data_IF_634594249734
#
_entry.id   IF_634594249734
#
_cell.length_a   1.000
_cell.length_b   1.000
_cell.length_c   1.000
_cell.angle_alpha   90.00
_cell.angle_beta   90.00
_cell.angle_gamma   90.00
#
_symmetry.space_group_name_H-M   'P 1'
#
loop_
_entity.id
_entity.type
_entity.pdbx_description
1 polymer ?
#
# COMPACT_ATOMS: atom_id res chain seq x y z
N UNK A 1 -10.93 36.74 -6.94
CA UNK A 1 -10.65 36.19 -7.46
C UNK A 1 -8.68 35.97 -7.02
N UNK A 2 -8.08 37.05 -7.33
CA UNK A 2 -6.96 36.84 -6.83
C UNK A 2 -6.43 36.89 -5.77
N UNK A 3 -7.03 36.88 -4.65
CA UNK A 3 -6.61 36.74 -3.12
C UNK A 3 -6.81 35.31 -3.31
N UNK A 4 -7.51 34.13 -4.11
CA UNK A 4 -7.19 32.85 -3.61
C UNK A 4 -6.61 32.45 -4.42
N UNK A 5 -5.86 33.48 -5.59
CA UNK A 5 -4.68 32.92 -6.19
C UNK A 5 -3.57 33.00 -5.49
N UNK A 6 -3.40 34.18 -4.96
CA UNK A 6 -2.30 34.43 -4.01
C UNK A 6 -2.16 33.37 -3.12
N UNK A 7 -3.23 32.95 -2.24
CA UNK A 7 -3.07 31.85 -1.37
C UNK A 7 -2.66 30.93 -1.24
N UNK A 8 -3.20 30.16 -2.76
CA UNK A 8 -2.92 28.74 -3.45
C UNK A 8 -1.83 28.82 -3.31
N UNK A 9 -0.71 29.70 -4.07
CA UNK A 9 0.59 30.21 -4.40
C UNK A 9 1.28 30.05 -3.18
N UNK A 10 1.12 30.58 -2.17
CA UNK A 10 1.55 30.80 -1.40
C UNK A 10 1.92 29.52 -0.09
N UNK A 11 0.80 28.55 -0.30
CA UNK A 11 0.54 27.42 0.06
C UNK A 11 1.54 26.20 -0.41
N UNK A 12 1.77 26.23 -2.26
CA UNK A 12 2.56 25.75 -2.37
C UNK A 12 3.94 25.87 -2.44
N UNK A 13 4.09 26.84 -2.15
CA UNK A 13 5.80 27.27 -1.83
C UNK A 13 6.30 27.09 -0.54
N UNK A 14 5.22 26.91 0.67
CA UNK A 14 4.91 26.58 1.45
C UNK A 14 5.17 24.77 1.79
N UNK A 15 4.12 24.07 0.76
CA UNK A 15 4.59 22.27 0.41
C UNK A 15 5.73 22.64 0.10
N UNK A 16 6.87 23.14 -1.26
CA UNK A 16 7.75 23.01 -1.18
C UNK A 16 9.32 23.43 -0.49
N UNK A 17 8.96 24.46 0.34
CA UNK A 17 9.78 24.66 1.23
C UNK A 17 9.85 23.69 2.38
N UNK A 18 9.16 22.81 2.92
CA UNK A 18 8.76 21.22 3.81
C UNK A 18 9.56 20.47 3.00
N UNK A 19 9.06 20.17 1.72
CA UNK A 19 9.69 19.33 1.00
C UNK A 19 10.96 19.05 1.05
N UNK A 20 11.73 20.43 0.92
CA UNK A 20 13.13 20.28 0.65
C UNK A 20 14.08 20.45 1.95
N UNK A 21 13.14 20.75 3.10
CA UNK A 21 13.55 20.19 4.10
C UNK A 21 13.71 19.04 4.53
N UNK A 22 13.01 18.18 3.68
CA UNK A 22 13.29 16.48 4.17
C UNK A 22 14.71 16.26 3.96
N UNK A 23 15.54 16.68 2.97
CA UNK A 23 16.98 15.82 2.82
C UNK A 23 18.00 16.54 4.06
N UNK A 24 17.12 17.72 4.81
CA UNK A 24 18.73 18.56 5.43
C UNK A 24 17.87 17.61 6.78
N UNK A 25 19.32 17.54 7.74
CA UNK A 25 19.38 16.29 8.63
C UNK A 25 18.65 17.05 10.44
N UNK A 26 19.03 18.20 10.29
CA UNK A 26 18.77 19.09 11.40
C UNK A 26 17.05 19.43 11.17
N UNK A 27 16.40 19.50 10.10
CA UNK A 27 14.90 19.43 10.11
C UNK A 27 13.90 18.61 9.70
N UNK A 28 14.44 17.85 9.12
CA UNK A 28 13.99 16.68 8.32
C UNK A 28 12.66 15.84 9.34
N UNK A 29 12.67 15.60 10.39
CA UNK A 29 11.60 15.47 11.38
C UNK A 29 10.49 16.75 11.49
N UNK A 30 10.93 17.74 12.00
CA UNK A 30 10.07 18.47 11.66
C UNK A 30 9.01 19.19 10.28
N UNK A 31 9.99 19.12 9.26
CA UNK A 31 9.44 19.62 7.62
C UNK A 31 8.64 17.86 7.63
N UNK A 32 8.85 16.55 7.94
CA UNK A 32 7.80 15.54 8.48
C UNK A 32 6.42 16.09 8.96
N UNK A 33 6.56 16.75 10.13
CA UNK A 33 5.58 17.10 11.21
C UNK A 33 4.52 17.66 10.87
N UNK A 34 5.35 18.97 10.01
CA UNK A 34 4.45 19.73 9.53
C UNK A 34 3.92 19.41 8.15
N UNK A 35 4.33 19.00 7.26
CA UNK A 35 3.99 18.12 6.13
C UNK A 35 2.81 17.25 6.47
N UNK A 36 2.30 16.36 7.40
CA UNK A 36 1.71 15.83 7.89
C UNK A 36 0.41 16.58 8.81
N UNK A 37 0.63 17.64 9.05
CA UNK A 37 -0.18 18.43 9.67
C UNK A 37 -1.19 19.24 8.52
N UNK A 38 0.25 19.96 7.44
CA UNK A 38 -1.01 20.49 6.79
C UNK A 38 -2.34 19.32 5.74
N UNK A 39 -1.67 18.22 5.36
CA UNK A 39 -2.06 17.43 4.63
C UNK A 39 -3.65 17.08 4.38
N UNK A 40 -4.35 17.18 5.73
CA UNK A 40 -6.57 17.31 5.75
C UNK A 40 -6.73 18.61 4.84
N UNK A 41 -6.01 19.35 4.75
CA UNK A 41 -6.43 20.64 4.45
C UNK A 41 -5.88 21.10 3.34
N UNK A 42 -5.22 20.12 2.50
CA UNK A 42 -5.19 20.23 1.25
C UNK A 42 -6.26 20.21 0.38
N UNK A 43 -6.22 21.16 -0.91
CA UNK A 43 -7.25 21.09 -1.89
C UNK A 43 -6.66 19.87 -2.91
N UNK A 44 -7.49 19.32 -3.88
CA UNK A 44 -6.93 17.95 -4.42
C UNK A 44 -5.64 18.31 -5.28
N UNK A 45 -5.75 19.84 -6.07
CA UNK A 45 -4.62 19.93 -6.59
C UNK A 45 -3.81 20.21 -6.04
N UNK A 46 -3.51 20.86 -4.58
CA UNK A 46 -2.53 21.19 -3.34
C UNK A 46 -1.65 19.54 -3.37
N UNK A 47 -2.58 18.80 -3.08
CA UNK A 47 -2.42 17.60 -3.00
C UNK A 47 -1.88 16.93 -3.85
N UNK A 48 -2.03 16.64 -5.60
CA UNK A 48 -1.28 16.93 -6.30
C UNK A 48 0.21 17.20 -7.04
N UNK A 49 0.45 18.51 -6.51
CA UNK A 49 1.47 18.94 -6.57
C UNK A 49 2.44 18.83 -5.71
N UNK A 50 1.75 18.11 -3.89
CA UNK A 50 2.97 17.51 -3.35
C UNK A 50 3.26 16.35 -3.49
N UNK A 51 2.24 15.34 -3.94
CA UNK A 51 2.74 14.08 -5.35
C UNK A 51 3.76 14.44 -6.25
N UNK A 52 3.89 15.28 -6.79
CA UNK A 52 4.91 15.75 -8.23
C UNK A 52 6.22 15.91 -7.48
N UNK A 53 5.79 16.51 -6.27
CA UNK A 53 7.43 16.79 -5.64
C UNK A 53 7.90 15.78 -4.71
N UNK A 54 7.31 14.61 -4.10
CA UNK A 54 7.94 13.55 -3.74
C UNK A 54 8.41 12.61 -4.34
N UNK A 55 7.39 12.79 -5.59
CA UNK A 55 8.00 11.70 -6.88
C UNK A 55 9.34 11.81 -7.57
N UNK A 56 9.28 13.72 -7.49
CA UNK A 56 10.45 14.67 -8.37
C UNK A 56 11.90 13.60 -7.31
N UNK A 57 11.85 13.69 -5.88
CA UNK A 57 12.94 13.10 -5.01
C UNK A 57 13.09 11.70 -5.33
N UNK A 58 13.38 11.43 -5.91
CA UNK A 58 13.05 9.86 -6.34
C UNK A 58 14.35 8.75 -5.36
N UNK A 59 15.74 9.49 -5.54
CA UNK A 59 16.62 8.93 -4.53
C UNK A 59 17.30 9.84 -3.90
N UNK A 60 16.65 10.07 -2.50
CA UNK A 60 17.44 11.24 -1.55
C UNK A 60 17.99 9.74 -0.56
N UNK A 61 19.49 10.31 -0.60
CA UNK A 61 20.34 9.83 -0.36
C UNK A 61 20.20 8.56 1.04
N UNK A 62 20.13 9.80 2.55
CA UNK A 62 19.58 8.90 3.55
C UNK A 62 18.31 7.97 3.38
N UNK A 63 18.34 6.99 4.60
CA UNK A 63 16.96 6.11 4.26
C UNK A 63 16.12 6.63 5.60
N UNK A 64 16.41 7.47 5.95
CA UNK A 64 15.29 8.02 6.70
C UNK A 64 14.39 8.80 5.79
N UNK A 65 15.22 9.61 5.18
CA UNK A 65 14.15 10.31 3.82
C UNK A 65 13.52 10.09 2.87
N UNK A 66 14.14 8.59 2.87
CA UNK A 66 13.07 7.58 1.52
C UNK A 66 12.07 6.96 2.59
N UNK A 67 11.90 6.67 3.83
CA UNK A 67 11.31 6.15 4.97
C UNK A 67 10.23 7.18 4.92
N UNK A 68 10.49 8.81 5.58
CA UNK A 68 9.67 9.52 5.62
C UNK A 68 8.38 9.84 4.30
N UNK A 69 9.28 9.75 2.74
CA UNK A 69 8.30 9.91 1.51
C UNK A 69 7.64 8.66 1.35
N UNK A 70 7.90 7.63 1.94
CA UNK A 70 6.54 6.63 1.92
C UNK A 70 5.49 6.84 2.42
N UNK A 71 5.84 7.30 3.52
CA UNK A 71 5.09 7.41 5.06
C UNK A 71 4.20 8.68 4.53
N UNK A 72 4.73 9.40 4.13
CA UNK A 72 3.71 11.08 3.49
C UNK A 72 3.26 11.01 2.36
N UNK A 73 3.11 9.44 1.41
CA UNK A 73 2.71 8.94 0.15
C UNK A 73 1.37 8.11 1.32
N UNK A 74 1.25 7.06 2.16
CA UNK A 74 0.56 6.65 2.72
C UNK A 74 -0.22 7.62 3.21
N UNK A 75 0.10 8.75 4.08
CA UNK A 75 -0.97 9.58 4.40
C UNK A 75 -1.61 10.22 3.63
N UNK A 76 -1.22 10.86 2.03
CA UNK A 76 -1.52 11.49 1.09
C UNK A 76 -2.83 10.42 0.39
N UNK A 77 -2.37 8.60 0.66
CA UNK A 77 -3.35 7.92 0.27
C UNK A 77 -4.83 8.14 1.26
N UNK A 78 -4.73 7.83 2.35
CA UNK A 78 -5.41 8.61 3.26
C UNK A 78 -6.19 9.63 3.23
N UNK A 79 -6.02 10.28 3.00
CA UNK A 79 -6.24 11.92 3.35
C UNK A 79 -7.05 12.90 2.03
N UNK A 80 -6.41 12.16 0.84
CA UNK A 80 -6.67 12.31 -0.71
C UNK A 80 -6.73 11.30 -1.61
N UNK A 81 -7.53 10.46 -1.20
CA UNK A 81 -7.38 8.61 -2.23
C UNK A 81 -7.97 9.44 -3.41
N UNK A 82 -8.69 10.36 -4.08
CA UNK A 82 -9.49 10.45 -5.24
C UNK A 82 -7.71 11.05 -6.18
N UNK A 83 -7.15 12.25 -5.31
CA UNK A 83 -5.73 12.34 -6.03
C UNK A 83 -4.93 11.39 -6.08
N UNK A 84 -4.52 10.57 -4.93
CA UNK A 84 -3.48 8.96 -5.08
C UNK A 84 -4.14 8.52 -5.92
N UNK A 85 -5.35 7.99 -6.68
CA UNK A 85 -5.58 7.17 -7.39
C UNK A 85 -4.95 7.82 -8.89
N UNK A 86 -4.67 8.95 -9.23
CA UNK A 86 -3.98 9.70 -10.55
C UNK A 86 -2.65 9.35 -10.40
N UNK A 87 -1.85 9.10 -9.43
CA UNK A 87 -0.08 8.74 -9.34
C UNK A 87 -0.13 6.88 -8.66
N UNK A 88 -1.06 6.72 -8.94
CA UNK A 88 -1.07 4.79 -8.19
C UNK A 88 -0.23 3.80 -8.64
N UNK A 89 -0.15 4.01 -10.08
CA UNK A 89 1.19 3.49 -10.64
C UNK A 89 2.48 3.90 -10.76
N UNK A 90 2.40 4.89 -10.42
CA UNK A 90 3.82 5.64 -10.19
C UNK A 90 4.53 5.16 -9.01
N UNK A 91 3.34 5.19 -7.80
CA UNK A 91 3.70 4.85 -6.73
C UNK A 91 4.04 3.49 -6.29
N UNK A 92 3.18 2.46 -7.09
CA UNK A 92 3.16 1.25 -6.95
C UNK A 92 4.74 1.14 -7.04
N UNK A 93 5.27 1.60 -8.78
CA UNK A 93 6.35 1.38 -9.12
C UNK A 93 7.59 2.13 -8.01
N UNK A 94 7.29 3.28 -7.57
CA UNK A 94 8.36 3.56 -6.74
C UNK A 94 8.28 2.69 -4.93
N UNK A 95 7.27 1.99 -4.76
CA UNK A 95 7.80 1.54 -3.63
C UNK A 95 8.00 -0.13 -3.93
N UNK A 96 8.26 -0.16 -5.06
CA UNK A 96 9.00 -1.89 -5.67
C UNK A 96 10.47 -1.15 -5.34
N UNK A 97 10.90 -0.61 -6.35
CA UNK A 97 12.30 0.15 -5.76
C UNK A 97 12.81 0.35 -4.49
N UNK A 98 12.11 0.77 -3.54
CA UNK A 98 12.53 1.14 -2.14
C UNK A 98 12.60 -0.03 -1.59
N UNK A 99 11.94 -1.20 -2.01
CA UNK A 99 12.04 -2.93 -1.48
C UNK A 99 13.44 -3.06 -1.61
N UNK A 100 13.97 -2.64 -2.95
CA UNK A 100 15.55 -3.12 -3.18
C UNK A 100 16.01 -2.40 -1.95
N UNK A 101 16.36 -1.43 -1.18
CA UNK A 101 16.62 -0.92 -0.30
C UNK A 101 17.25 -2.14 0.75
N UNK A 102 16.70 -3.03 0.60
CA UNK A 102 16.97 -4.01 2.58
C UNK A 102 16.89 -3.45 3.59
N UNK A 103 16.20 -2.49 3.54
CA UNK A 103 16.25 -1.37 5.14
C UNK A 103 14.70 -1.90 5.41
N UNK A 104 14.65 -2.77 6.81
CA UNK A 104 13.00 -2.62 7.55
C UNK A 104 12.49 -1.71 7.46
N UNK A 105 12.53 -0.62 7.94
CA UNK A 105 11.75 0.97 8.14
C UNK A 105 11.44 1.15 6.68
N UNK A 106 11.63 1.40 6.16
CA UNK A 106 11.48 1.27 4.82
C UNK A 106 10.36 0.58 4.66
N UNK A 107 11.02 -1.18 4.72
CA UNK A 107 9.93 -1.96 4.02
C UNK A 107 8.52 -1.76 4.78
N UNK A 108 8.55 -1.80 5.99
CA UNK A 108 7.53 -1.25 7.08
C UNK A 108 6.84 0.19 6.38
N UNK A 109 7.38 0.98 6.42
CA UNK A 109 6.76 2.06 5.45
C UNK A 109 6.26 1.37 4.19
N UNK A 110 6.59 1.09 3.24
CA UNK A 110 6.09 0.52 1.90
C UNK A 110 4.75 -0.34 2.30
N UNK A 111 5.05 -1.41 3.35
CA UNK A 111 3.62 -2.23 3.53
C UNK A 111 2.35 -1.16 4.21
N UNK A 112 2.94 -0.15 5.20
CA UNK A 112 1.73 1.12 5.22
C UNK A 112 0.95 1.29 4.19
N UNK A 113 2.29 1.97 3.42
CA UNK A 113 1.23 2.71 1.98
C UNK A 113 0.95 1.30 0.97
N UNK A 114 1.31 0.25 1.02
CA UNK A 114 0.26 -0.19 0.51
C UNK A 114 -1.20 -0.71 0.70
N UNK A 115 -0.89 -1.38 2.55
CA UNK A 115 -2.63 -0.91 3.28
C UNK A 115 -3.30 0.21 3.05
N UNK A 116 -2.64 1.86 3.02
CA UNK A 116 -3.39 2.57 2.92
C UNK A 116 -3.57 2.77 1.20
N UNK A 117 -3.74 2.54 0.38
CA UNK A 117 -3.59 2.14 -0.99
C UNK A 117 -5.09 1.57 -1.13
N UNK A 118 -4.75 -0.23 -0.45
CA UNK A 118 -5.72 -1.03 -0.63
C UNK A 118 -7.20 -0.40 0.26
N UNK A 119 -7.21 0.56 1.43
CA UNK A 119 -7.83 0.54 2.30
C UNK A 119 -8.95 2.33 1.89
N UNK A 120 -8.26 2.89 1.11
CA UNK A 120 -8.69 4.42 0.95
C UNK A 120 -8.85 4.70 -0.46
N UNK A 121 -7.76 4.05 -1.40
CA UNK A 121 -7.37 4.36 -3.08
C UNK A 121 -8.14 3.69 -3.65
N UNK A 122 -8.04 2.47 -3.45
CA UNK A 122 -8.78 1.65 -4.22
C UNK A 122 -10.58 1.33 -4.11
N UNK A 123 -11.42 2.11 -3.05
CA UNK A 123 -12.32 2.54 -3.05
C UNK A 123 -12.77 3.32 -4.14
N UNK A 124 -12.00 4.19 -4.34
CA UNK A 124 -11.99 5.57 -5.58
C UNK A 124 -11.93 5.40 -6.77
N UNK A 125 -11.60 4.16 -7.14
CA UNK A 125 -11.33 3.28 -8.45
C UNK A 125 -12.20 3.15 -9.09
N UNK A 126 -12.54 2.99 -10.62
CA UNK A 126 -13.40 2.10 -11.20
C UNK A 126 -13.57 0.80 -10.68
N UNK A 127 -14.81 -0.16 -10.88
CA UNK A 127 -14.95 -1.42 -10.35
C UNK A 127 -14.22 -2.17 -11.49
N UNK A 128 -14.04 -1.60 -12.49
CA UNK A 128 -13.17 -2.25 -13.80
C UNK A 128 -11.38 -2.59 -13.64
N UNK A 129 -10.82 -1.52 -12.36
CA UNK A 129 -9.71 -1.83 -12.28
C UNK A 129 -9.16 -2.95 -11.29
N UNK A 130 -8.95 -3.86 -12.05
CA UNK A 130 -8.02 -5.34 -11.19
C UNK A 130 -7.36 -5.00 -10.48
N UNK A 131 -7.66 -4.84 -8.90
CA UNK A 131 -6.77 -5.01 -7.67
C UNK A 131 -4.88 -5.48 -8.17
N UNK A 132 -5.61 -7.18 -8.97
CA UNK A 132 -4.15 -7.16 -9.83
C UNK A 132 -3.12 -6.47 -10.46
N UNK A 133 -3.42 -5.48 -11.41
CA UNK A 133 -2.72 -4.28 -10.89
C UNK A 133 -1.52 -3.15 -9.98
N UNK A 134 -2.24 -3.89 -8.79
CA UNK A 134 -1.34 -3.11 -7.61
C UNK A 134 -0.75 -4.38 -6.84
N UNK A 135 -1.43 -5.85 -7.35
CA UNK A 135 -0.13 -6.85 -6.85
C UNK A 135 0.42 -7.80 -8.01
N UNK A 136 0.79 -7.15 -9.24
CA UNK A 136 1.10 -7.79 -10.19
C UNK A 136 2.91 -7.70 -10.16
N UNK A 137 2.93 -6.30 -9.85
CA UNK A 137 4.49 -5.81 -9.54
C UNK A 137 5.19 -6.61 -8.50
N UNK A 138 4.59 -6.77 -7.52
CA UNK A 138 5.04 -6.96 -6.20
C UNK A 138 5.17 -8.21 -6.29
N UNK A 139 4.19 -8.95 -6.80
CA UNK A 139 3.94 -10.62 -7.13
C UNK A 139 5.36 -10.93 -8.37
N UNK A 140 5.89 -10.26 -8.97
CA UNK A 140 7.06 -10.51 -9.79
C UNK A 140 8.68 -10.08 -9.35
N UNK A 141 8.60 -9.31 -8.31
CA UNK A 141 9.55 -9.01 -6.85
C UNK A 141 9.50 -9.98 -6.26
N UNK A 142 8.66 -11.10 -5.87
CA UNK A 142 8.76 -12.23 -5.04
C UNK A 142 9.05 -13.07 -5.35
N UNK A 143 10.86 -13.60 -5.59
CA UNK A 143 12.03 -14.06 -5.51
C UNK A 143 11.95 -14.57 -3.98
N UNK A 144 12.58 -15.76 -3.71
CA UNK A 144 12.77 -16.31 -2.08
C UNK A 144 13.56 -15.89 -1.54
N UNK A 145 14.08 -14.87 -1.92
CA UNK A 145 14.94 -13.70 -1.09
C UNK A 145 14.37 -12.44 -0.22
N UNK A 146 13.52 -12.03 -1.26
CA UNK A 146 12.05 -10.81 -1.07
C UNK A 146 11.44 -10.82 -0.10
N UNK A 147 11.41 -10.81 0.99
CA UNK A 147 10.57 -11.06 2.23
C UNK A 147 9.48 -9.31 1.89
N UNK A 148 10.14 -8.27 1.40
CA UNK A 148 9.64 -7.00 1.94
C UNK A 148 8.08 -6.86 0.40
N UNK A 149 8.46 -7.56 -0.90
CA UNK A 149 7.39 -7.91 -1.68
C UNK A 149 6.15 -8.47 -0.87
N UNK A 150 6.52 -9.99 -0.71
CA UNK A 150 4.98 -10.39 -0.09
C UNK A 150 4.50 -9.81 1.22
N UNK A 151 5.45 -9.12 1.83
CA UNK A 151 4.28 -8.16 3.18
C UNK A 151 3.81 -7.26 2.47
N UNK A 152 4.16 -6.37 1.50
CA UNK A 152 3.21 -5.46 0.74
C UNK A 152 1.90 -6.24 0.32
N UNK A 153 2.00 -7.66 -0.36
CA UNK A 153 0.88 -8.31 -0.92
C UNK A 153 0.28 -8.98 0.54
N UNK A 154 0.88 -8.84 1.59
CA UNK A 154 -0.10 -9.41 2.69
C UNK A 154 -0.90 -7.72 2.95
N UNK A 155 -0.05 -6.98 2.82
CA UNK A 155 -0.57 -5.57 3.98
C UNK A 155 -2.20 -4.79 2.78
N UNK A 156 -1.57 -5.41 1.32
CA UNK A 156 -2.87 -4.91 0.80
C UNK A 156 -3.82 -6.08 0.97
N UNK A 157 -3.55 -7.53 1.27
CA UNK A 157 -5.03 -8.66 1.49
C UNK A 157 -5.60 -8.32 2.53
N UNK A 158 -4.81 -8.31 3.48
CA UNK A 158 -5.26 -7.93 5.03
C UNK A 158 -4.48 -7.13 5.67
N UNK A 159 -5.19 -5.44 5.31
CA UNK A 159 -4.64 -4.59 5.50
C UNK A 159 -5.05 -4.09 7.59
N UNK A 160 -4.23 -3.63 8.32
CA UNK A 160 -4.10 -4.26 9.60
C UNK A 160 -5.42 -2.95 10.60
N UNK A 161 -6.23 -2.40 9.52
CA UNK A 161 -7.24 -1.50 10.23
C UNK A 161 -8.87 -2.55 10.74
N UNK A 162 -9.05 -1.89 11.69
CA UNK A 162 -10.44 -2.23 12.24
C UNK A 162 -11.33 -2.01 11.17
N UNK A 163 -12.04 -0.48 10.74
CA UNK A 163 -13.05 -0.18 10.42
C UNK A 163 -13.46 -0.24 9.27
N UNK A 164 -12.96 -0.93 8.44
CA UNK A 164 -13.03 -1.21 6.76
C UNK A 164 -12.65 -2.70 6.17
N UNK A 165 -12.14 -3.86 7.44
CA UNK A 165 -12.00 -5.05 6.76
C UNK A 165 -13.00 -5.38 5.68
N UNK A 166 -14.26 -5.78 6.39
CA UNK A 166 -15.43 -6.44 5.93
C UNK A 166 -15.39 -5.98 4.42
N UNK A 167 -15.60 -4.73 4.22
CA UNK A 167 -16.12 -3.89 2.53
C UNK A 167 -14.84 -4.53 1.65
N UNK A 168 -13.53 -4.44 2.63
CA UNK A 168 -12.10 -4.26 1.98
C UNK A 168 -12.40 -6.53 1.14
N UNK A 169 -12.71 -7.02 2.24
CA UNK A 169 -12.69 -8.17 1.77
C UNK A 169 -14.23 -8.97 0.52
N UNK A 170 -15.21 -8.23 0.53
CA UNK A 170 -15.94 -8.18 -0.35
C UNK A 170 -15.55 -7.53 -1.40
N UNK A 171 -15.01 -6.71 -1.78
CA UNK A 171 -14.14 -5.89 -2.79
C UNK A 171 -13.34 -6.76 -3.28
N UNK A 172 -12.45 -7.36 -2.87
CA UNK A 172 -11.22 -8.06 -3.13
C UNK A 172 -11.90 -9.58 -3.90
N UNK A 173 -12.37 -10.12 -2.77
CA UNK A 173 -13.00 -11.23 -2.83
C UNK A 173 -13.30 -12.08 -4.24
N UNK A 174 -13.55 -11.42 -5.65
CA UNK A 174 -13.60 -11.93 -6.82
C UNK A 174 -12.11 -12.11 -7.48
N UNK A 175 -11.24 -11.19 -7.18
CA UNK A 175 -9.84 -11.08 -7.46
C UNK A 175 -9.07 -12.20 -6.33
N UNK A 176 -9.66 -12.61 -5.26
CA UNK A 176 -8.75 -14.05 -4.55
C UNK A 176 -9.37 -15.31 -4.97
N UNK A 177 -10.42 -15.20 -5.79
CA UNK A 177 -11.20 -16.72 -6.56
C UNK A 177 -10.26 -17.25 -7.83
N UNK A 178 -9.28 -16.08 -8.20
CA UNK A 178 -8.75 -16.46 -9.07
C UNK A 178 -6.91 -16.64 -9.08
N UNK A 179 -6.65 -15.48 -8.06
CA UNK A 179 -5.31 -15.63 -7.61
C UNK A 179 -5.28 -16.43 -6.43
N UNK A 180 -5.74 -17.69 -5.74
CA UNK A 180 -5.84 -17.85 -4.64
C UNK A 180 -5.08 -19.92 -5.38
N UNK A 181 -5.66 -20.18 -6.71
CA UNK A 181 -5.14 -20.54 -7.68
C UNK A 181 -3.97 -21.33 -8.32
N UNK A 182 -4.04 -19.57 -8.87
CA UNK A 182 -2.75 -19.19 -9.55
C UNK A 182 -1.52 -19.15 -8.36
N UNK A 183 -1.57 -18.84 -7.35
CA UNK A 183 -0.43 -18.79 -5.96
C UNK A 183 -0.26 -19.69 -5.08
N UNK A 184 -1.00 -20.79 -5.47
CA UNK A 184 -0.79 -22.07 -4.88
C UNK A 184 -0.14 -23.04 -5.92
N UNK A 185 -0.20 -22.98 -7.31
CA UNK A 185 -0.06 -23.46 -8.31
C UNK A 185 1.82 -23.21 -8.07
N UNK A 186 2.48 -21.92 -7.87
CA UNK A 186 3.47 -21.51 -7.87
C UNK A 186 4.30 -22.25 -6.44
N UNK A 187 3.50 -23.15 -5.41
CA UNK A 187 3.83 -23.21 -4.72
C UNK A 187 4.72 -24.77 -4.66
N UNK A 188 6.10 -24.53 -5.02
CA UNK A 188 6.93 -25.95 -5.00
C UNK A 188 7.15 -26.56 -3.85
N UNK A 189 7.15 -27.92 -3.66
CA UNK A 189 7.29 -28.96 -2.64
C UNK A 189 8.85 -28.65 -2.09
N UNK A 190 9.78 -28.17 -2.53
CA UNK A 190 11.22 -28.17 -2.43
C UNK A 190 11.53 -27.03 -1.71
N UNK A 191 10.35 -26.15 -1.16
CA UNK A 191 10.87 -25.01 -0.17
C UNK A 191 10.57 -25.48 0.90
N UNK A 192 11.24 -25.56 1.95
CA UNK A 192 10.54 -25.09 3.46
C UNK A 192 9.14 -23.82 3.53
N UNK A 193 8.36 -24.74 3.66
CA UNK A 193 6.92 -23.82 3.68
C UNK A 193 6.60 -22.61 4.68
N UNK A 194 7.70 -23.23 5.49
CA UNK A 194 7.32 -21.81 6.64
C UNK A 194 8.28 -20.52 6.36
N UNK A 195 9.10 -20.62 5.36
CA UNK A 195 10.26 -19.58 4.72
C UNK A 195 9.65 -19.30 3.56
N UNK A 196 8.74 -19.56 3.32
CA UNK A 196 7.97 -19.38 1.84
C UNK A 196 7.13 -17.85 1.50
N UNK A 197 7.98 -16.65 0.53
CA UNK A 197 6.35 -15.61 0.55
C UNK A 197 5.61 -15.67 0.19
N UNK A 198 4.99 -17.03 -0.38
CA UNK A 198 3.78 -17.46 -0.74
C UNK A 198 2.99 -17.76 0.18
N UNK A 199 3.67 -18.77 1.25
CA UNK A 199 3.06 -19.03 2.28
C UNK A 199 2.22 -17.85 3.63
N UNK A 200 3.54 -16.98 3.53
CA UNK A 200 3.02 -15.66 3.90
C UNK A 200 2.07 -15.19 3.51
N UNK A 201 1.77 -14.69 1.84
CA UNK A 201 0.54 -14.16 1.27
C UNK A 201 -0.38 -15.18 1.47
N UNK A 202 -0.48 -16.30 1.45
CA UNK A 202 -1.84 -17.09 2.06
C UNK A 202 -2.14 -17.20 3.06
N UNK A 203 -1.23 -16.81 4.35
CA UNK A 203 -1.25 -16.99 5.40
C UNK A 203 -2.25 -15.35 5.76
N UNK A 204 -1.73 -14.15 5.10
CA UNK A 204 -2.57 -13.28 5.09
C UNK A 204 -4.07 -13.23 4.63
N UNK A 205 -4.36 -14.14 3.29
CA UNK A 205 -5.29 -14.61 2.80
C UNK A 205 -6.50 -15.13 3.50
N UNK A 206 -6.14 -16.25 4.64
CA UNK A 206 -6.53 -17.04 5.47
C UNK A 206 -7.26 -15.81 7.21
N UNK A 207 -6.24 -15.05 7.54
CA UNK A 207 -6.55 -13.80 7.83
C UNK A 207 -7.79 -13.10 7.68
N UNK A 208 -7.93 -12.47 6.29
CA UNK A 208 -8.90 -11.68 5.86
C UNK A 208 -10.13 -12.66 5.69
N UNK A 209 -9.84 -13.88 5.63
CA UNK A 209 -11.24 -14.99 5.33
C UNK A 209 -11.71 -14.82 6.46
N UNK A 210 -11.14 -14.93 7.74
CA UNK A 210 -12.22 -14.80 8.77
C UNK A 210 -12.79 -14.17 9.08
N UNK A 211 -12.90 -12.74 8.35
CA UNK A 211 -13.39 -11.66 8.47
C UNK A 211 -15.02 -11.77 7.79
N UNK A 212 -14.71 -12.56 6.64
CA UNK A 212 -15.77 -13.06 5.64
C UNK A 212 -16.08 -13.99 5.61
N UNK A 213 -17.87 -14.79 6.19
CA UNK A 213 -18.01 -16.31 6.11
C UNK A 213 -17.89 -16.72 4.60
N UNK A 214 -18.25 -15.83 3.54
CA UNK A 214 -17.89 -16.58 2.22
C UNK A 214 -17.03 -16.57 1.78
N UNK A 215 -15.76 -15.74 2.01
CA UNK A 215 -14.21 -16.17 1.50
C UNK A 215 -13.94 -17.47 2.73
N UNK A 216 -14.14 -17.85 3.74
CA UNK A 216 -14.09 -19.08 4.57
C UNK A 216 -14.53 -20.25 3.80
N UNK A 217 -15.91 -20.36 3.39
CA UNK A 217 -16.49 -21.35 2.38
C UNK A 217 -15.64 -21.62 1.39
N UNK A 218 -15.35 -20.52 0.37
CA UNK A 218 -14.35 -20.50 -0.56
C UNK A 218 -13.11 -21.10 -0.80
N UNK A 219 -12.35 -20.81 0.57
CA UNK A 219 -11.26 -21.57 0.64
C UNK A 219 -11.19 -22.93 1.21
N UNK A 220 -12.10 -23.42 1.94
CA UNK A 220 -12.63 -24.60 2.46
C UNK A 220 -12.72 -25.55 1.05
N UNK A 221 -13.60 -24.93 -0.01
CA UNK A 221 -13.37 -25.91 -1.09
C UNK A 221 -12.30 -25.89 -1.87
N UNK A 222 -11.47 -25.05 -1.65
CA UNK A 222 -10.55 -25.00 -2.34
C UNK A 222 -9.53 -25.76 -2.13
N UNK A 223 -9.35 -26.03 -0.85
CA UNK A 223 -8.42 -26.99 -0.31
C UNK A 223 -9.10 -28.71 -0.06
N UNK A 224 -10.06 -28.79 -0.42
CA UNK A 224 -10.59 -29.95 -0.47
C UNK A 224 -11.20 -30.28 1.04
N UNK A 225 -10.99 -29.02 1.94
CA UNK A 225 -11.97 -29.38 3.39
C UNK A 225 -13.03 -29.70 3.45
N UNK A 226 -13.70 -30.31 2.86
CA UNK A 226 -15.18 -30.78 2.94
C UNK A 226 -15.16 -31.91 3.99
N UNK A 227 -15.44 -31.35 5.20
CA UNK A 227 -15.92 -32.19 6.04
C UNK A 227 -15.47 -31.53 7.71
N UNK A 228 -16.58 -31.60 8.87
CA UNK A 228 -16.78 -31.67 10.17
C UNK A 228 -16.36 -30.04 10.53
N UNK A 229 -16.94 -29.12 10.38
CA UNK A 229 -17.81 -27.66 11.52
C UNK A 229 -18.45 -27.00 11.33
N UNK A 230 -19.56 -27.31 10.99
CA UNK A 230 -20.82 -26.55 11.48
C UNK A 230 -21.71 -27.36 12.31
N UNK A 231 -21.63 -27.35 13.37
CA UNK A 231 -22.37 -28.25 14.65
C UNK A 231 -21.83 -27.10 15.92
N UNK A 232 -22.58 -26.02 15.97
CA UNK A 232 -22.68 -25.11 17.55
C UNK A 232 -23.37 -24.33 16.80
#
# INVERSE_FOLDING_TARGET
>A
MEARRKQHQLRLTEINDWVGKLEERDTEQHAFVQLIQIMPKLTSAQAYEMYSRLERNKDPARSSTREDIVLLMAALCKEHPVASARFLKKMVAYLNYRLRDKRHKVTDACMKATAAISLYVLPSLPQIISIDVLVRPFLNETNVMSDGAAKCIGAMLHPHTTNSLLDHATRIHPYLVTFVPHLVSRFHSAVYATYSPIFYILTEILRLAKVSFVLVVYIHMLFGLSGHALGG
#
